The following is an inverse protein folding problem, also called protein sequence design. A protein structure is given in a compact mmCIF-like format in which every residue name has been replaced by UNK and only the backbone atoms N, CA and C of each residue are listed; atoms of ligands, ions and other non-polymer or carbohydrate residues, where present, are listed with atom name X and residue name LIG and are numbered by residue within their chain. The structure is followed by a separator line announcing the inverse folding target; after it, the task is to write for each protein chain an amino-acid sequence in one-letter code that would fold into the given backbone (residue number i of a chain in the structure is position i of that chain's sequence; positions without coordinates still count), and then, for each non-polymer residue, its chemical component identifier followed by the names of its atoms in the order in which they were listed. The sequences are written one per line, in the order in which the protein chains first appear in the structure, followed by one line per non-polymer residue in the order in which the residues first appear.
data_IF_560908890062
#
_entry.id   IF_560908890062
#
_cell.length_a   1.000
_cell.length_b   1.000
_cell.length_c   1.000
_cell.angle_alpha   90.00
_cell.angle_beta   90.00
_cell.angle_gamma   90.00
#
_symmetry.space_group_name_H-M   'P 1'
#
loop_
_entity.id
_entity.type
_entity.pdbx_description
1 polymer ?
#
# COMPACT_ATOMS: atom_id res chain seq x y z
N UNK A 1 29.03 -12.95 -9.75
CA UNK A 1 30.39 -13.14 -8.67
C UNK A 1 31.50 -13.22 -9.27
N UNK A 2 31.20 -14.14 -10.03
CA UNK A 2 32.57 -14.87 -11.01
C UNK A 2 33.33 -14.17 -11.80
N UNK A 3 32.75 -13.21 -12.18
CA UNK A 3 33.43 -12.05 -13.20
C UNK A 3 34.15 -11.29 -12.31
N UNK A 4 33.64 -10.86 -11.35
CA UNK A 4 34.67 -9.57 -10.49
C UNK A 4 35.62 -10.26 -9.82
N UNK A 5 35.78 -11.43 -9.42
CA UNK A 5 36.86 -12.39 -9.41
C UNK A 5 38.36 -12.42 -10.23
N UNK A 6 37.58 -12.81 -11.58
CA UNK A 6 38.25 -12.59 -12.66
C UNK A 6 39.04 -11.15 -13.34
N UNK A 7 38.40 -10.10 -12.75
CA UNK A 7 38.90 -8.54 -12.52
C UNK A 7 39.47 -8.17 -11.07
N UNK A 8 39.27 -8.94 -10.27
CA UNK A 8 40.11 -8.76 -9.19
C UNK A 8 41.76 -9.95 -9.25
N UNK A 9 41.61 -10.75 -10.32
CA UNK A 9 42.49 -11.49 -10.86
C UNK A 9 43.53 -10.87 -11.94
N UNK A 10 43.07 -10.03 -12.57
CA UNK A 10 43.56 -9.20 -13.51
C UNK A 10 44.56 -7.68 -13.06
N UNK A 11 43.85 -7.48 -11.77
CA UNK A 11 44.72 -6.52 -11.10
C UNK A 11 45.82 -7.04 -10.30
N UNK A 12 45.80 -7.91 -9.36
CA UNK A 12 46.53 -8.43 -9.34
C UNK A 12 48.02 -8.87 -9.87
N UNK A 13 47.44 -8.91 -11.14
CA UNK A 13 48.45 -9.76 -12.33
C UNK A 13 48.99 -8.09 -13.21
N UNK A 14 48.59 -7.46 -13.06
CA UNK A 14 49.05 -5.97 -13.45
C UNK A 14 48.44 -5.97 -14.61
N UNK A 15 47.34 -6.14 -15.28
CA UNK A 15 46.54 -6.12 -16.82
C UNK A 15 46.17 -5.12 -16.40
N UNK A 16 46.41 -4.50 -17.71
CA UNK A 16 45.57 -2.61 -17.36
C UNK A 16 43.89 -3.09 -17.75
N UNK A 17 43.21 -2.09 -17.34
CA UNK A 17 41.46 -2.50 -17.40
C UNK A 17 41.10 -2.53 -18.71
N UNK A 18 41.73 -1.94 -19.54
CA UNK A 18 40.80 -2.01 -20.89
C UNK A 18 41.59 -3.27 -21.46
N UNK A 19 42.50 -3.69 -21.13
CA UNK A 19 42.75 -5.41 -21.68
C UNK A 19 42.16 -6.44 -20.50
N UNK A 20 41.17 -6.24 -19.54
CA UNK A 20 40.75 -7.19 -18.42
C UNK A 20 39.30 -7.16 -18.97
N UNK A 21 38.80 -5.96 -19.34
CA UNK A 21 37.45 -5.93 -20.22
C UNK A 21 37.49 -6.57 -21.12
N UNK A 22 38.29 -6.52 -22.44
CA UNK A 22 38.41 -7.46 -23.46
C UNK A 22 38.82 -9.02 -23.21
N UNK A 23 39.62 -9.20 -21.96
CA UNK A 23 39.51 -10.65 -21.71
C UNK A 23 37.94 -11.03 -21.27
N UNK A 24 37.75 -10.15 -20.28
CA UNK A 24 36.17 -10.75 -19.78
C UNK A 24 35.03 -10.84 -21.10
N UNK A 25 34.85 -9.91 -22.62
CA UNK A 25 34.29 -10.04 -23.33
C UNK A 25 34.60 -11.43 -23.86
N UNK A 26 35.64 -12.03 -24.41
CA UNK A 26 36.06 -13.16 -24.96
C UNK A 26 35.40 -14.27 -23.94
N UNK A 27 35.70 -14.26 -22.80
CA UNK A 27 35.47 -14.92 -21.87
C UNK A 27 33.98 -15.33 -21.28
N UNK A 28 33.25 -13.94 -21.67
CA UNK A 28 31.29 -14.26 -20.89
C UNK A 28 30.89 -13.46 -22.51
N UNK A 29 31.46 -13.22 -23.57
CA UNK A 29 30.06 -12.48 -24.25
C UNK A 29 29.16 -11.63 -24.47
N UNK A 30 28.12 -11.98 -24.64
CA UNK A 30 26.79 -11.04 -23.74
C UNK A 30 26.51 -11.41 -23.02
N UNK A 31 26.88 -11.84 -21.97
CA UNK A 31 26.82 -11.72 -20.72
C UNK A 31 27.91 -11.07 -19.47
N UNK A 32 28.89 -10.48 -20.49
CA UNK A 32 30.08 -9.77 -19.65
C UNK A 32 29.52 -8.52 -19.35
N UNK A 33 29.44 -8.18 -17.85
CA UNK A 33 29.43 -7.08 -17.03
C UNK A 33 29.47 -5.42 -18.01
N UNK A 34 29.23 -4.90 -18.04
CA UNK A 34 29.08 -3.46 -18.97
C UNK A 34 30.15 -2.44 -18.48
N UNK A 35 30.87 -2.38 -19.54
CA UNK A 35 32.50 -1.07 -19.35
C UNK A 35 32.25 -0.60 -18.29
N UNK A 36 31.26 -0.01 -17.60
CA UNK A 36 31.58 0.78 -16.38
C UNK A 36 31.33 0.33 -15.21
N UNK A 37 30.86 -0.85 -15.28
CA UNK A 37 30.79 -1.50 -13.79
C UNK A 37 32.19 -2.34 -14.17
N UNK A 38 32.73 -2.78 -15.53
CA UNK A 38 34.20 -3.38 -15.22
C UNK A 38 35.07 -2.37 -14.85
N UNK A 39 34.82 -1.03 -14.75
CA UNK A 39 36.06 -0.15 -14.41
C UNK A 39 35.83 0.50 -12.93
N UNK A 40 34.54 0.18 -12.51
CA UNK A 40 34.30 0.32 -11.29
C UNK A 40 35.05 -0.54 -10.36
N UNK A 41 34.93 -1.77 -10.86
CA UNK A 41 35.30 -2.78 -9.67
C UNK A 41 36.64 -2.69 -9.89
N UNK A 42 37.46 -2.39 -11.56
CA UNK A 42 38.66 -2.64 -11.13
C UNK A 42 39.43 -1.47 -10.60
N UNK A 43 39.08 -0.19 -10.44
CA UNK A 43 39.30 0.71 -9.43
C UNK A 43 39.01 0.61 -8.39
N UNK A 44 38.37 -0.48 -7.59
CA UNK A 44 38.08 -0.49 -6.48
C UNK A 44 38.88 -1.12 -5.99
N UNK A 45 39.55 -2.32 -6.73
CA UNK A 45 39.85 -3.63 -6.21
C UNK A 45 41.77 -2.72 -6.60
N UNK A 46 41.79 -1.65 -7.35
CA UNK A 46 43.05 -1.43 -7.25
C UNK A 46 43.80 -0.57 -6.29
N UNK A 47 42.38 0.00 -5.68
CA UNK A 47 42.74 0.91 -4.17
C UNK A 47 42.64 0.47 -3.12
N UNK A 48 42.90 -1.11 -2.88
CA UNK A 48 42.90 -2.21 -1.98
C UNK A 48 41.85 -3.19 -1.52
N UNK A 49 40.57 -2.60 -2.38
CA UNK A 49 39.39 -3.87 -1.62
C UNK A 49 39.66 -5.56 -2.15
N UNK A 50 39.20 -6.11 -1.05
CA UNK A 50 39.19 -7.27 -1.44
C UNK A 50 38.06 -8.12 -1.43
N UNK A 51 37.03 -7.70 -1.13
CA UNK A 51 35.83 -8.22 -1.16
C UNK A 51 35.02 -8.26 -2.71
N UNK A 52 34.70 -8.93 -3.21
CA UNK A 52 33.74 -9.60 -4.69
C UNK A 52 32.23 -9.29 -4.60
N UNK A 53 31.61 -9.28 -3.54
CA UNK A 53 30.08 -8.82 -3.17
C UNK A 53 30.25 -7.29 -2.94
N UNK A 54 28.91 -6.89 -3.43
CA UNK A 54 28.55 -5.91 -3.52
C UNK A 54 28.52 -5.21 -1.95
N UNK A 55 28.93 -4.01 -1.33
CA UNK A 55 28.85 -3.86 -0.20
C UNK A 55 27.41 -3.36 0.20
N UNK A 56 26.80 -3.60 1.59
CA UNK A 56 25.45 -3.28 1.86
C UNK A 56 25.34 -2.25 1.61
N UNK A 57 24.41 -1.75 0.63
CA UNK A 57 24.06 -0.65 0.12
C UNK A 57 23.00 0.13 1.68
N UNK A 58 23.69 1.21 1.96
CA UNK A 58 23.31 2.17 2.99
C UNK A 58 21.76 2.49 1.82
N UNK A 59 21.26 1.60 2.19
CA UNK A 59 19.26 2.42 1.37
C UNK A 59 19.34 4.18 2.16
N UNK A 60 18.71 4.79 1.16
CA UNK A 60 17.90 5.83 1.88
C UNK A 60 17.95 6.20 2.83
N UNK A 61 18.22 6.98 4.01
CA UNK A 61 17.30 6.78 5.40
C UNK A 61 16.12 7.58 5.67
N UNK A 62 15.63 6.71 5.38
CA UNK A 62 13.75 6.83 5.01
C UNK A 62 13.85 7.53 6.57
N UNK A 63 13.69 9.01 6.22
CA UNK A 63 13.71 9.33 7.98
C UNK A 63 12.44 9.78 8.56
N UNK A 64 11.49 8.52 7.35
CA UNK A 64 9.94 8.49 8.32
C UNK A 64 10.11 6.62 8.87
N UNK A 65 11.02 6.18 9.06
CA UNK A 65 10.67 4.73 9.61
C UNK A 65 11.58 4.07 9.87
N UNK A 66 12.32 5.35 11.34
CA UNK A 66 12.93 4.86 11.96
C UNK A 66 12.15 3.79 13.46
N UNK A 67 12.90 3.08 14.06
CA UNK A 67 12.36 2.27 14.98
C UNK A 67 11.80 2.77 15.59
N UNK A 68 11.95 3.81 16.41
CA UNK A 68 11.11 4.87 16.97
C UNK A 68 9.79 4.96 16.50
N UNK A 69 9.83 6.11 15.37
CA UNK A 69 8.34 6.45 14.41
C UNK A 69 8.05 4.88 14.51
N UNK A 70 8.38 3.74 14.51
CA UNK A 70 7.66 2.59 14.08
C UNK A 70 6.78 2.61 15.29
N UNK A 71 7.47 2.23 16.39
CA UNK A 71 7.34 1.63 17.63
C UNK A 71 6.39 2.98 18.19
N UNK A 72 6.05 4.52 17.87
CA UNK A 72 5.20 5.31 17.80
C UNK A 72 4.48 5.16 17.97
N UNK A 73 4.21 4.64 16.20
CA UNK A 73 3.04 4.66 15.45
C UNK A 73 2.51 3.04 15.72
N UNK A 74 2.96 2.36 16.47
CA UNK A 74 2.85 1.06 17.12
C UNK A 74 1.88 1.48 17.92
N UNK A 75 2.68 2.19 19.37
CA UNK A 75 2.00 2.64 20.18
C UNK A 75 0.61 3.03 19.97
N UNK A 76 0.64 4.03 19.07
CA UNK A 76 -0.24 5.15 18.36
C UNK A 76 -1.73 4.02 18.15
N UNK A 77 -1.31 3.20 17.17
CA UNK A 77 -1.97 2.23 16.50
C UNK A 77 -2.57 0.64 17.89
N UNK A 78 -2.17 0.82 18.75
CA UNK A 78 -2.05 -0.09 20.13
C UNK A 78 -2.82 0.66 20.79
N UNK A 79 -3.32 1.74 21.05
CA UNK A 79 -4.25 2.82 22.34
C UNK A 79 -5.18 3.44 21.29
N UNK A 80 -5.19 3.02 19.90
CA UNK A 80 -6.25 3.09 19.33
C UNK A 80 -6.80 1.75 18.73
N UNK A 81 -7.23 1.18 19.84
CA UNK A 81 -7.21 -0.64 19.37
C UNK A 81 -7.98 -0.77 17.50
N UNK A 82 -7.14 -1.76 16.88
CA UNK A 82 -7.92 -2.11 15.97
C UNK A 82 -9.24 -2.79 16.27
N UNK A 83 -9.86 -1.81 15.32
CA UNK A 83 -11.48 -1.70 14.95
C UNK A 83 -12.24 -3.22 15.37
N UNK A 84 -12.20 -3.51 16.96
CA UNK A 84 -12.92 -4.75 17.48
C UNK A 84 -14.49 -4.63 16.70
N UNK A 85 -14.79 -6.35 16.81
CA UNK A 85 -16.11 -6.41 16.81
C UNK A 85 -17.33 -5.52 16.89
N UNK A 86 -17.28 -5.33 18.45
CA UNK A 86 -17.58 -4.34 19.29
C UNK A 86 -17.81 -2.41 18.58
N UNK A 87 -16.67 -2.45 18.34
CA UNK A 87 -16.55 -0.77 17.68
C UNK A 87 -17.05 -0.74 16.22
N UNK A 88 -17.12 -2.04 15.88
CA UNK A 88 -17.38 -1.99 14.61
C UNK A 88 -19.49 -2.01 14.67
N UNK A 89 -19.34 -3.07 15.34
CA UNK A 89 -20.85 -3.03 15.55
C UNK A 89 -21.38 -1.44 16.24
N UNK A 90 -20.80 -1.10 17.23
CA UNK A 90 -21.34 0.54 17.43
C UNK A 90 -21.08 1.58 16.11
N UNK A 91 -20.35 1.29 15.04
CA UNK A 91 -20.25 2.09 13.93
C UNK A 91 -21.72 1.63 13.52
N UNK A 92 -22.06 0.37 13.24
CA UNK A 92 -23.19 -0.17 12.44
C UNK A 92 -24.37 0.42 13.16
N UNK A 93 -24.69 0.40 14.25
CA UNK A 93 -25.82 1.08 14.99
C UNK A 93 -25.68 2.16 15.09
N UNK A 94 -24.73 3.11 14.34
CA UNK A 94 -25.02 4.84 14.02
C UNK A 94 -25.13 4.88 12.97
N UNK A 95 -24.70 4.05 12.16
CA UNK A 95 -24.76 4.09 10.38
C UNK A 95 -26.64 3.75 10.23
N UNK A 96 -27.38 2.90 11.17
CA UNK A 96 -28.46 2.23 10.66
C UNK A 96 -29.47 3.95 10.98
N UNK A 97 -29.31 4.46 12.32
CA UNK A 97 -29.87 5.59 13.13
C UNK A 97 -29.72 6.70 11.97
N UNK A 98 -28.31 7.04 11.40
CA UNK A 98 -28.31 7.50 10.09
C UNK A 98 -28.60 7.52 8.80
N UNK A 99 -29.02 6.28 8.64
CA UNK A 99 -29.96 5.99 7.62
C UNK A 99 -31.39 6.53 8.03
N UNK A 100 -31.82 5.57 8.71
CA UNK A 100 -32.92 6.31 9.27
C UNK A 100 -33.90 7.72 9.56
N UNK A 101 -32.78 8.32 9.36
CA UNK A 101 -32.78 10.04 10.21
C UNK A 101 -32.85 10.63 8.59
N UNK A 102 -31.69 10.31 8.08
CA UNK A 102 -31.46 11.25 6.52
C UNK A 102 -31.87 10.41 5.52
N UNK A 103 -32.35 9.35 5.25
CA UNK A 103 -32.91 8.11 3.98
C UNK A 103 -34.21 7.71 4.45
N UNK A 104 -35.66 8.60 5.09
CA UNK A 104 -36.50 8.01 5.34
C UNK A 104 -37.32 6.88 4.29
N UNK A 105 -37.21 7.46 3.21
CA UNK A 105 -37.57 6.42 1.99
C UNK A 105 -37.35 5.08 1.64
N UNK A 106 -35.64 4.93 1.79
CA UNK A 106 -34.97 3.49 1.57
C UNK A 106 -35.48 2.89 2.70
N UNK A 107 -35.73 3.93 3.78
CA UNK A 107 -35.83 2.89 5.79
C UNK A 107 -37.32 2.00 5.50
N UNK A 108 -38.00 2.82 4.85
CA UNK A 108 -39.42 2.70 5.30
C UNK A 108 -39.60 1.25 4.28
N UNK A 109 -38.99 1.94 3.06
CA UNK A 109 -39.06 0.46 1.77
C UNK A 109 -38.17 -0.86 1.88
N UNK A 110 -36.87 -0.50 2.48
CA UNK A 110 -36.58 -1.53 3.17
C UNK A 110 -35.46 -1.72 1.69
N UNK A 111 -34.88 -0.60 1.30
CA UNK A 111 -34.26 -0.50 0.03
C UNK A 111 -32.68 -0.32 0.05
N UNK A 112 -32.33 -1.18 1.02
CA UNK A 112 -31.07 -0.89 1.23
C UNK A 112 -30.01 -1.79 1.16
N UNK A 113 -28.70 -1.55 0.45
CA UNK A 113 -28.08 -3.09 0.77
C UNK A 113 -26.72 -3.12 1.41
N UNK A 114 -25.80 -3.45 2.49
CA UNK A 114 -24.56 -2.87 3.25
C UNK A 114 -23.57 -3.69 1.92
N UNK A 115 -22.16 -3.26 1.91
CA UNK A 115 -21.40 -3.49 1.37
C UNK A 115 -20.79 -3.66 2.04
N UNK A 116 -19.26 -4.50 2.90
CA UNK A 116 -18.42 -4.29 3.34
C UNK A 116 -17.56 -5.50 3.26
N UNK A 117 -15.92 -5.29 3.81
CA UNK A 117 -14.93 -6.40 2.79
C UNK A 117 -15.20 -7.61 4.35
N UNK A 118 -15.00 -8.37 4.08
CA UNK A 118 -14.49 -9.86 4.74
C UNK A 118 -13.70 -9.56 5.97
N UNK A 119 -13.03 -8.33 6.41
CA UNK A 119 -12.04 -8.26 7.52
C UNK A 119 -13.04 -9.27 8.98
N UNK A 120 -11.95 -9.81 9.77
CA UNK A 120 -12.09 -10.27 10.68
C UNK A 120 -13.20 -9.87 12.08
N UNK A 121 -13.28 -8.56 12.26
CA UNK A 121 -14.21 -8.29 13.02
C UNK A 121 -15.89 -7.86 11.87
N UNK A 122 -15.91 -7.63 10.78
CA UNK A 122 -17.45 -7.59 9.73
C UNK A 122 -17.87 -8.99 9.52
N UNK A 123 -16.69 -9.86 9.17
CA UNK A 123 -17.49 -11.43 9.65
C UNK A 123 -17.98 -11.96 11.05
N UNK A 124 -17.62 -11.09 11.69
CA UNK A 124 -17.58 -11.96 13.85
C UNK A 124 -19.37 -12.21 13.71
N UNK A 125 -19.52 -13.16 14.12
CA UNK A 125 -20.87 -13.67 14.76
C UNK A 125 -21.48 -12.17 15.11
N UNK A 126 -20.96 -12.04 16.03
CA UNK A 126 -21.91 -10.77 16.73
C UNK A 126 -22.26 -9.22 15.83
N UNK A 127 -21.67 -9.37 14.98
CA UNK A 127 -22.23 -8.59 13.78
C UNK A 127 -22.88 -9.01 12.84
N UNK A 128 -22.97 -10.31 12.50
CA UNK A 128 -23.50 -10.95 11.35
C UNK A 128 -24.88 -10.91 11.86
N UNK A 129 -25.34 -11.61 13.69
CA UNK A 129 -26.13 -11.55 14.29
C UNK A 129 -26.72 -9.97 14.39
N UNK A 130 -26.06 -9.20 14.46
CA UNK A 130 -27.07 -7.92 15.00
C UNK A 130 -27.55 -7.39 13.24
N UNK A 131 -26.78 -7.83 12.00
CA UNK A 131 -27.12 -7.55 10.73
C UNK A 131 -28.59 -8.62 10.08
N UNK A 132 -28.33 -9.84 10.87
CA UNK A 132 -29.74 -10.68 10.63
C UNK A 132 -31.23 -9.99 11.51
N UNK A 133 -30.86 -9.40 12.46
CA UNK A 133 -31.42 -9.32 13.33
C UNK A 133 -32.53 -8.10 13.10
N UNK A 134 -31.68 -7.27 12.41
CA UNK A 134 -32.20 -5.89 11.82
C UNK A 134 -32.58 -5.78 10.17
N UNK A 135 -32.77 -6.86 9.78
CA UNK A 135 -32.87 -6.92 8.45
C UNK A 135 -31.89 -6.17 7.49
N UNK A 136 -30.85 -6.29 7.62
CA UNK A 136 -29.53 -5.64 7.19
C UNK A 136 -28.97 -6.34 5.74
N UNK A 137 -29.47 -6.50 4.67
CA UNK A 137 -29.13 -7.24 3.48
C UNK A 137 -27.86 -7.12 3.46
N UNK A 138 -27.02 -8.16 2.95
CA UNK A 138 -25.29 -7.64 3.42
C UNK A 138 -25.11 -8.50 1.51
N UNK A 139 -24.68 -7.67 0.96
CA UNK A 139 -24.05 -8.02 -0.52
C UNK A 139 -22.47 -8.86 -0.71
N UNK A 140 -22.51 -9.71 -1.13
CA UNK A 140 -21.50 -10.91 -1.18
C UNK A 140 -20.20 -9.91 -1.59
N UNK A 141 -19.31 -10.11 -1.06
CA UNK A 141 -18.22 -9.76 -1.15
C UNK A 141 -17.23 -10.69 -1.24
N UNK A 142 -16.03 -11.11 -2.98
CA UNK A 142 -15.20 -12.63 -2.85
C UNK A 142 -14.28 -12.09 -2.04
N UNK A 143 -13.58 -13.12 -1.39
CA UNK A 143 -11.90 -12.47 -0.98
C UNK A 143 -10.93 -12.02 -1.96
N UNK A 144 -10.42 -10.86 -1.20
CA UNK A 144 -9.52 -10.21 -1.83
C UNK A 144 -9.76 -9.85 -3.54
N UNK A 145 -10.72 -8.85 -3.31
CA UNK A 145 -11.27 -8.35 -4.51
C UNK A 145 -11.54 -6.49 -3.92
N UNK A 146 -10.57 -5.97 -3.89
CA UNK A 146 -10.76 -4.42 -3.48
C UNK A 146 -11.07 -3.96 -4.61
N UNK A 147 -10.74 -3.99 -6.03
CA UNK A 147 -11.06 -4.04 -6.76
C UNK A 147 -12.98 -3.85 -7.38
N UNK A 148 -13.58 -4.17 -6.08
CA UNK A 148 -14.86 -4.68 -6.21
C UNK A 148 -15.41 -3.47 -4.96
N UNK A 149 -14.50 -3.13 -4.17
CA UNK A 149 -15.06 -2.09 -2.90
C UNK A 149 -14.85 -0.76 -3.30
N UNK A 150 -16.09 -0.15 -3.61
CA UNK A 150 -16.28 1.42 -3.82
C UNK A 150 -15.38 2.30 -2.67
N UNK A 151 -14.87 1.60 -1.52
CA UNK A 151 -13.94 2.81 -0.74
C UNK A 151 -12.87 2.67 -0.91
N UNK A 152 -11.99 1.51 -2.20
CA UNK A 152 -11.15 1.12 -2.13
C UNK A 152 -10.40 1.99 -3.26
N UNK A 153 -11.41 1.44 -4.28
CA UNK A 153 -11.16 2.35 -6.00
C UNK A 153 -11.74 3.61 -6.22
N UNK A 154 -12.27 3.79 -5.18
CA UNK A 154 -12.85 5.50 -5.55
C UNK A 154 -13.16 6.22 -4.31
N UNK A 155 -13.20 5.70 -3.03
CA UNK A 155 -13.56 7.26 -1.97
C UNK A 155 -11.47 7.34 -1.23
N UNK A 156 -11.00 5.92 -1.39
CA UNK A 156 -9.62 6.28 -0.67
C UNK A 156 -8.96 6.76 -1.38
N UNK A 157 -8.66 6.89 -2.61
CA UNK A 157 -8.02 7.58 -4.06
C UNK A 157 -8.21 9.21 -3.78
N UNK A 158 -9.85 9.29 -3.71
CA UNK A 158 -9.88 10.85 -3.99
C UNK A 158 -9.80 11.37 -2.24
N UNK A 159 -9.91 10.74 -1.33
CA UNK A 159 -9.05 10.83 -0.35
C UNK A 159 -7.54 11.48 -0.32
N UNK A 160 -6.85 10.29 -0.30
CA UNK A 160 -5.29 10.41 -0.11
C UNK A 160 -4.80 10.92 -1.24
N UNK A 161 -4.87 10.89 -2.02
CA UNK A 161 -4.22 12.17 -3.31
C UNK A 161 -4.19 13.46 -2.60
N UNK A 162 -5.21 14.43 -2.41
CA UNK A 162 -5.01 15.60 -2.31
C UNK A 162 -4.30 15.52 -0.50
N UNK A 163 -4.34 14.88 0.28
CA UNK A 163 -3.51 14.51 1.37
C UNK A 163 -1.86 14.37 1.10
N UNK A 164 -1.78 14.00 -0.03
CA UNK A 164 0.15 13.26 0.18
C UNK A 164 0.75 14.41 -0.01
N UNK A 165 1.66 14.13 0.76
CA UNK A 165 3.34 14.97 0.86
C UNK A 165 3.17 16.24 1.66
N UNK A 166 1.39 15.92 2.52
CA UNK A 166 1.27 16.83 3.40
C UNK A 166 1.81 16.95 4.65
N UNK A 167 2.27 17.60 5.76
CA UNK A 167 2.50 17.57 7.25
C UNK A 167 1.59 17.75 7.95
N UNK A 168 1.05 17.30 8.67
CA UNK A 168 0.18 17.50 9.65
C UNK A 168 0.58 17.12 11.00
N UNK A 169 0.72 18.10 11.85
CA UNK A 169 0.90 18.01 13.21
C UNK A 169 -0.16 17.00 14.44
N UNK A 170 -0.81 17.55 14.23
CA UNK A 170 -2.10 16.44 15.10
C UNK A 170 -3.32 15.38 14.22
N UNK A 171 -3.57 15.12 14.92
CA UNK A 171 -4.97 14.55 14.89
C UNK A 171 -6.19 15.05 14.36
N UNK A 172 -6.32 16.44 15.30
CA UNK A 172 -7.22 17.21 14.81
C UNK A 172 -7.25 17.67 13.57
N UNK A 173 -6.06 18.57 12.84
CA UNK A 173 -5.90 19.04 11.61
C UNK A 173 -5.89 17.37 10.50
N UNK A 174 -5.39 16.26 10.79
CA UNK A 174 -5.83 15.16 9.58
C UNK A 174 -7.32 15.16 9.61
N UNK A 175 -8.29 15.18 11.21
CA UNK A 175 -9.49 15.11 10.61
C UNK A 175 -10.19 16.19 9.83
N UNK A 176 -9.71 17.66 9.95
CA UNK A 176 -10.28 18.40 9.40
C UNK A 176 -10.32 18.48 8.26
N UNK A 177 -8.50 18.18 7.70
CA UNK A 177 -8.50 18.33 6.29
C UNK A 177 -9.24 16.87 5.58
N UNK A 178 -9.20 15.76 6.38
CA UNK A 178 -10.17 14.72 6.04
C UNK A 178 -11.46 14.84 5.56
N UNK A 179 -12.03 15.63 6.32
CA UNK A 179 -13.48 16.06 6.34
C UNK A 179 -13.43 17.05 5.24
N UNK A 180 -12.88 18.24 5.07
CA UNK A 180 -12.66 18.90 3.84
C UNK A 180 -12.80 18.53 2.78
N UNK A 181 -11.70 17.40 2.21
CA UNK A 181 -11.49 16.45 1.28
C UNK A 181 -13.15 15.72 0.92
N UNK A 182 -13.68 15.21 1.83
CA UNK A 182 -15.28 14.46 1.67
C UNK A 182 -15.99 15.32 1.53
N UNK A 183 -16.13 16.41 1.97
CA UNK A 183 -17.50 17.37 1.81
C UNK A 183 -17.36 17.90 0.31
N UNK A 184 -15.79 17.82 -1.13
CA UNK A 184 -15.51 17.89 -2.26
C UNK A 184 -16.32 17.13 -3.29
N UNK A 185 -16.82 15.53 -2.60
CA UNK A 185 -17.32 14.96 -3.09
C UNK A 185 -18.45 14.90 -3.16
N UNK A 186 -19.12 14.81 -4.58
CA UNK A 186 -20.30 15.35 -4.73
C UNK A 186 -21.53 13.95 -5.11
N UNK A 187 -22.74 14.43 -4.81
CA UNK A 187 -23.29 13.54 -5.12
C UNK A 187 -23.30 12.55 -6.17
N UNK A 188 -23.22 12.76 -7.53
CA UNK A 188 -22.71 13.19 -9.04
C UNK A 188 -21.47 12.05 -8.76
N UNK A 189 -20.29 11.77 -8.12
CA UNK A 189 -19.48 11.21 -8.01
C UNK A 189 -19.45 9.83 -7.06
N UNK A 190 -20.44 9.97 -6.27
CA UNK A 190 -20.99 8.94 -5.94
C UNK A 190 -21.47 8.04 -7.06
N UNK A 191 -22.83 8.91 -7.71
CA UNK A 191 -23.73 8.18 -8.16
C UNK A 191 -23.12 7.74 -10.04
N UNK A 192 -21.69 7.88 -10.15
CA UNK A 192 -20.85 7.30 -11.50
C UNK A 192 -19.85 6.61 -11.00
N UNK A 193 -19.06 6.77 -9.83
CA UNK A 193 -19.03 5.23 -8.74
C UNK A 193 -19.88 4.22 -8.69
N UNK A 194 -21.13 4.42 -8.55
CA UNK A 194 -21.61 3.11 -8.60
C UNK A 194 -21.96 2.33 -9.90
N UNK A 195 -22.26 3.39 -11.15
CA UNK A 195 -22.22 3.24 -12.53
C UNK A 195 -21.15 2.13 -13.31
N UNK A 196 -20.11 3.19 -12.63
CA UNK A 196 -18.84 2.30 -13.38
C UNK A 196 -18.48 1.03 -12.48
N UNK A 197 -18.71 -0.01 -10.93
CA UNK A 197 -19.24 -0.50 -10.66
C UNK A 197 -19.52 -1.67 -11.29
N UNK A 198 -20.63 -0.92 -12.09
CA UNK A 198 -21.92 -2.07 -13.10
C UNK A 198 -20.88 -2.68 -14.27
N UNK A 199 -19.88 -1.72 -14.73
CA UNK A 199 -19.56 -2.36 -16.14
C UNK A 199 -17.84 -3.45 -15.55
N UNK A 200 -17.94 -3.43 -14.79
CA UNK A 200 -16.50 -4.18 -14.09
C UNK A 200 -16.90 -5.40 -14.00
N UNK A 201 -18.54 -5.76 -13.14
CA UNK A 201 -19.38 -6.75 -13.05
C UNK A 201 -19.71 -7.67 -14.65
N UNK A 202 -19.79 -7.46 -15.93
CA UNK A 202 -20.25 -7.72 -17.07
C UNK A 202 -18.93 -8.37 -17.59
N UNK A 203 -17.73 -8.19 -17.20
CA UNK A 203 -16.84 -8.69 -18.24
C UNK A 203 -16.22 -10.17 -17.78
N UNK A 204 -16.74 -10.80 -16.60
CA UNK A 204 -16.41 -12.14 -16.37
C UNK A 204 -17.17 -13.53 -16.95
#
# INVERSE_FOLDING_TARGET
MDQRICIKFCVKNKIKCADAFRMLTVAYDEATLDRSNVYRWYKMFSEGREDVNDEERAGRPSTSTTDENIDEVKKIVLANRRITKEYYLQVMRNLREAIRQKRPDLWKNKNWLLHHDNAPAHTSLLVREFLAKNNALMMPQPPYSPDLTSCDFFLFPKLKRPMKGRRYATIEEIKTASKEELNKITKNDFLKCFEDGKNVGTSV
#
